data_IF_256423170585
#
_entry.id   IF_256423170585
#
_cell.length_a   1.000
_cell.length_b   1.000
_cell.length_c   1.000
_cell.angle_alpha   90.00
_cell.angle_beta   90.00
_cell.angle_gamma   90.00
#
_symmetry.space_group_name_H-M   'P 1'
#
loop_
_entity.id
_entity.type
_entity.pdbx_description
1 polymer ?
#
# COMPACT_ATOMS: atom_id res chain seq x y z
N UNK A 1 2.72 33.62 -14.84
CA UNK A 1 2.40 33.96 -13.70
C UNK A 1 3.37 33.66 -12.51
N UNK A 2 3.48 33.81 -11.69
CA UNK A 2 5.24 34.27 -10.58
C UNK A 2 4.95 32.71 -10.46
N UNK A 3 6.39 32.19 -10.41
CA UNK A 3 6.83 30.81 -9.74
C UNK A 3 6.64 30.87 -8.70
N UNK A 4 6.03 29.80 -8.09
CA UNK A 4 5.85 29.66 -6.56
C UNK A 4 6.89 29.82 -5.91
N UNK A 5 7.49 30.61 -4.79
CA UNK A 5 9.10 30.49 -4.15
C UNK A 5 8.48 29.77 -3.21
N UNK A 6 9.51 28.64 -2.42
CA UNK A 6 9.71 28.11 -1.27
C UNK A 6 11.11 27.96 -0.63
N UNK A 7 11.09 27.81 0.31
CA UNK A 7 12.70 28.08 1.32
C UNK A 7 12.00 26.59 2.56
N UNK A 8 12.69 25.69 1.90
CA UNK A 8 12.83 24.13 2.94
C UNK A 8 13.71 24.34 4.13
N UNK A 9 12.81 24.09 5.37
CA UNK A 9 14.46 24.59 6.47
C UNK A 9 15.14 23.45 6.15
N UNK A 10 16.70 24.04 6.35
CA UNK A 10 18.13 23.43 5.88
C UNK A 10 18.02 22.60 4.43
N UNK A 11 17.52 23.62 4.00
CA UNK A 11 17.33 23.10 2.25
C UNK A 11 17.36 21.49 1.74
N UNK A 12 16.15 20.69 3.17
CA UNK A 12 16.26 19.50 3.23
C UNK A 12 14.34 19.14 3.03
N UNK A 13 14.24 18.32 2.29
CA UNK A 13 12.63 17.92 2.07
C UNK A 13 12.80 16.04 2.77
N UNK A 14 11.25 16.04 2.66
CA UNK A 14 10.72 14.65 3.38
C UNK A 14 10.29 14.15 1.98
N UNK A 15 10.52 13.00 1.27
CA UNK A 15 9.73 12.96 0.33
C UNK A 15 8.84 11.16 0.89
N UNK A 16 7.65 11.09 0.25
CA UNK A 16 6.85 9.56 0.23
C UNK A 16 5.86 9.62 -0.82
N UNK A 17 5.06 8.46 -1.31
CA UNK A 17 4.12 8.43 -2.04
C UNK A 17 3.21 7.13 -1.75
N UNK A 18 2.44 6.64 -2.48
CA UNK A 18 1.91 5.20 -2.52
C UNK A 18 1.00 4.82 -1.14
N UNK A 19 0.49 6.04 -0.55
CA UNK A 19 -0.55 6.19 0.71
C UNK A 19 -1.32 4.80 0.72
N UNK A 20 -2.15 4.97 -0.14
CA UNK A 20 -3.46 3.81 -0.83
C UNK A 20 -4.67 3.70 0.47
N UNK A 21 -4.46 4.94 1.05
CA UNK A 21 -6.19 5.43 2.12
C UNK A 21 -6.72 4.05 1.55
N UNK A 22 -7.40 3.30 2.04
CA UNK A 22 -9.01 3.03 1.64
C UNK A 22 -8.53 1.67 1.49
N UNK A 23 -7.11 0.72 1.28
CA UNK A 23 -7.00 -0.39 0.79
C UNK A 23 -7.77 -1.49 1.99
N UNK A 24 -7.36 -2.52 1.37
CA UNK A 24 -8.18 -3.70 1.75
C UNK A 24 -9.85 -3.24 2.25
N UNK A 25 -10.14 -2.73 1.06
CA UNK A 25 -12.07 -2.14 1.29
C UNK A 25 -12.25 -1.42 2.39
N UNK A 26 -11.72 -0.66 2.50
CA UNK A 26 -11.79 1.12 4.12
C UNK A 26 -11.49 0.32 5.23
N UNK A 27 -10.66 -0.76 5.39
CA UNK A 27 -10.50 -1.53 6.36
C UNK A 27 -9.74 -0.16 7.25
N UNK A 28 -10.95 -0.56 8.98
CA UNK A 28 -10.45 0.48 9.72
C UNK A 28 -9.22 -0.09 10.48
N UNK A 29 -8.87 -1.20 10.31
CA UNK A 29 -7.18 -1.79 10.85
C UNK A 29 -6.11 -0.93 10.15
N UNK A 30 -5.97 -1.08 8.44
CA UNK A 30 -5.21 -0.22 7.97
C UNK A 30 -5.44 1.06 7.63
N UNK A 31 -6.77 1.92 8.25
CA UNK A 31 -6.69 3.12 8.77
C UNK A 31 -5.32 3.65 10.11
N UNK A 32 -5.96 2.43 10.86
CA UNK A 32 -4.80 2.93 11.84
C UNK A 32 -3.54 2.77 12.01
N UNK A 33 -3.57 1.59 10.73
CA UNK A 33 -1.99 1.76 10.35
C UNK A 33 -1.01 2.68 9.47
N UNK A 34 -2.02 3.34 8.84
CA UNK A 34 -1.51 4.78 8.24
C UNK A 34 -1.57 6.14 9.14
N UNK A 35 -2.62 5.78 10.21
CA UNK A 35 -2.71 7.05 11.03
C UNK A 35 -1.21 6.79 12.05
N UNK A 36 -0.83 5.49 12.60
CA UNK A 36 0.91 5.53 13.14
C UNK A 36 1.37 5.35 12.34
N UNK A 37 1.60 5.08 10.91
CA UNK A 37 2.60 5.87 10.10
C UNK A 37 2.95 7.22 10.27
N UNK A 38 1.65 8.40 9.96
CA UNK A 38 1.42 9.58 10.20
C UNK A 38 2.32 10.05 11.54
N UNK A 39 1.97 9.59 12.74
CA UNK A 39 2.54 10.01 13.94
C UNK A 39 4.32 10.01 13.39
N UNK A 40 4.81 8.55 12.67
CA UNK A 40 5.96 8.69 12.98
C UNK A 40 6.55 9.36 11.88
N UNK A 41 6.01 9.70 10.37
CA UNK A 41 6.28 10.68 9.83
C UNK A 41 6.84 12.24 10.31
N UNK A 42 5.66 12.28 11.64
CA UNK A 42 5.59 13.95 11.81
C UNK A 42 6.84 13.57 13.04
N UNK A 43 7.26 12.36 13.46
CA UNK A 43 8.56 11.85 14.58
C UNK A 43 9.63 12.18 13.66
N UNK A 44 10.03 11.86 12.28
CA UNK A 44 11.31 12.05 11.19
C UNK A 44 10.86 13.63 10.91
N UNK A 45 10.07 14.20 10.87
CA UNK A 45 9.93 15.60 10.49
C UNK A 45 10.66 16.50 11.74
N UNK A 46 10.13 16.02 12.91
CA UNK A 46 10.71 16.85 14.18
C UNK A 46 12.24 16.52 14.61
N UNK A 47 12.52 15.34 14.15
CA UNK A 47 14.18 14.95 14.12
C UNK A 47 14.91 15.79 13.40
N UNK A 48 14.63 15.32 12.04
CA UNK A 48 15.57 16.20 11.13
C UNK A 48 15.21 17.45 11.00
N UNK A 49 14.31 18.24 11.81
CA UNK A 49 13.98 19.81 11.90
C UNK A 49 13.46 20.19 10.64
N UNK A 50 12.74 19.63 9.64
CA UNK A 50 12.11 19.63 8.37
C UNK A 50 10.45 20.66 8.59
N UNK A 51 10.29 20.96 7.64
CA UNK A 51 8.81 21.87 7.47
C UNK A 51 8.49 21.09 6.45
N UNK A 52 8.67 20.77 5.23
CA UNK A 52 8.51 20.43 3.80
C UNK A 52 8.40 18.78 3.39
N UNK A 53 7.39 18.51 3.06
CA UNK A 53 6.86 17.77 2.75
C UNK A 53 6.98 17.14 0.71
N UNK A 54 7.17 16.87 0.13
CA UNK A 54 7.24 16.20 -0.97
C UNK A 54 6.34 15.05 -1.18
N UNK A 55 5.00 14.78 -2.08
CA UNK A 55 4.32 13.87 -1.92
C UNK A 55 4.05 13.24 -3.21
N UNK A 56 4.40 11.96 -3.82
CA UNK A 56 4.94 12.04 -4.94
C UNK A 56 3.79 10.96 -5.80
N UNK A 57 1.91 10.94 -5.31
CA UNK A 57 0.75 10.51 -5.67
C UNK A 57 1.00 9.50 -4.79
N UNK A 58 -0.52 8.79 -5.15
CA UNK A 58 -1.27 7.91 -4.93
C UNK A 58 -2.12 7.65 -3.74
N UNK A 59 -2.86 8.74 -2.65
CA UNK A 59 -3.11 9.31 -1.71
C UNK A 59 -4.56 8.16 -1.33
N UNK A 60 -5.32 7.80 -2.27
CA UNK A 60 -6.30 7.02 -2.19
C UNK A 60 -6.16 5.70 -2.99
N UNK A 61 -6.64 4.88 -2.40
CA UNK A 61 -6.80 3.83 -2.80
C UNK A 61 -7.64 3.22 -4.34
N UNK A 62 -8.59 4.12 -4.17
CA UNK A 62 -9.70 3.37 -4.83
C UNK A 62 -9.99 4.85 -5.73
N UNK A 63 -10.31 4.84 -6.87
CA UNK A 63 -10.58 5.86 -8.13
C UNK A 63 -11.57 6.53 -7.93
N UNK A 64 -12.59 5.54 -7.81
CA UNK A 64 -14.34 5.48 -7.98
C UNK A 64 -15.54 5.77 -7.19
N UNK A 65 -14.50 5.23 -5.59
CA UNK A 65 -15.27 5.37 -4.67
C UNK A 65 -14.28 5.54 -3.21
N UNK A 66 -14.50 6.95 -2.34
CA UNK A 66 -14.24 6.52 -1.00
C UNK A 66 -15.19 6.75 -0.07
N UNK A 67 -14.57 5.60 0.30
CA UNK A 67 -15.64 5.49 1.90
C UNK A 67 -15.36 6.71 2.81
N UNK A 68 -16.64 6.96 3.87
CA UNK A 68 -16.66 8.08 4.47
C UNK A 68 -15.36 7.56 5.47
N UNK A 69 -15.20 6.17 6.41
CA UNK A 69 -14.27 6.51 7.12
C UNK A 69 -12.75 6.34 6.71
N UNK A 70 -12.42 6.59 5.32
CA UNK A 70 -11.37 6.63 4.63
C UNK A 70 -11.06 7.94 4.43
N UNK A 71 -12.19 8.94 4.11
CA UNK A 71 -12.26 10.26 4.35
C UNK A 71 -12.09 11.14 5.38
N UNK A 72 -12.20 10.09 6.29
CA UNK A 72 -11.86 10.51 7.75
C UNK A 72 -10.52 10.33 8.33
N UNK A 73 -10.37 9.36 7.91
CA UNK A 73 -8.83 8.75 7.58
C UNK A 73 -7.65 9.68 7.37
N UNK A 74 -8.18 10.20 6.00
CA UNK A 74 -6.98 11.01 5.13
C UNK A 74 -7.02 12.22 6.03
N UNK A 75 -8.26 12.92 6.61
CA UNK A 75 -8.54 14.10 7.21
C UNK A 75 -7.38 14.07 8.61
N UNK A 76 -7.58 13.01 9.31
CA UNK A 76 -6.47 12.63 10.32
C UNK A 76 -4.93 13.03 9.93
N UNK A 77 -5.17 12.19 8.88
CA UNK A 77 -3.69 11.77 8.44
C UNK A 77 -2.38 13.31 8.11
N UNK A 78 -3.41 14.45 7.31
CA UNK A 78 -3.11 15.59 7.38
C UNK A 78 -3.05 16.53 8.12
N UNK A 79 -4.13 16.33 9.27
CA UNK A 79 -4.24 16.92 10.24
C UNK A 79 -2.74 16.94 11.58
N UNK A 80 -2.53 15.66 11.55
CA UNK A 80 -1.16 15.36 12.33
C UNK A 80 0.15 15.86 11.58
N UNK A 81 0.07 16.27 10.21
CA UNK A 81 1.09 16.96 9.63
C UNK A 81 0.88 18.82 9.07
N UNK A 82 -0.18 18.74 9.92
CA UNK A 82 -0.68 20.32 9.28
C UNK A 82 -0.21 21.17 9.83
N UNK A 83 1.34 21.45 10.55
CA UNK A 83 2.66 22.33 11.02
C UNK A 83 3.60 22.68 9.79
N UNK A 84 3.34 21.63 8.68
CA UNK A 84 4.38 21.21 7.80
C UNK A 84 3.54 21.51 6.19
N UNK A 85 4.96 22.12 5.16
CA UNK A 85 3.85 22.70 3.89
C UNK A 85 4.04 21.29 2.97
N UNK A 86 2.87 20.82 2.63
CA UNK A 86 3.05 19.54 1.48
C UNK A 86 2.42 19.77 0.52
N UNK A 87 3.73 19.66 -0.05
CA UNK A 87 3.25 19.34 -1.86
C UNK A 87 3.23 18.19 -2.69
N UNK A 88 1.97 18.21 -3.23
CA UNK A 88 1.77 16.95 -3.80
C UNK A 88 1.44 16.71 -5.19
N UNK A 89 1.17 15.67 -5.58
CA UNK A 89 0.44 15.51 -6.99
C UNK A 89 -0.37 14.46 -6.71
N UNK A 90 -1.67 14.34 -7.68
CA UNK A 90 -2.25 12.72 -7.68
C UNK A 90 -1.66 11.94 -9.09
N UNK A 91 -1.73 10.62 -8.38
CA UNK A 91 -1.12 9.37 -8.55
C UNK A 91 -2.50 8.84 -9.70
N UNK A 92 -2.23 7.67 -10.96
CA UNK A 92 -2.74 6.89 -10.98
C UNK A 92 -4.65 6.59 -10.45
N UNK A 93 -3.97 6.20 -8.70
CA UNK A 93 -5.42 5.91 -7.76
C UNK A 93 -6.24 7.26 -7.56
N UNK A 94 -5.35 8.10 -7.53
CA UNK A 94 -5.86 9.65 -7.45
C UNK A 94 -7.05 10.31 -8.40
N UNK A 95 -6.72 9.40 -9.74
CA UNK A 95 -7.32 10.56 -10.56
C UNK A 95 -8.71 8.96 -11.68
N UNK A 96 -9.64 9.88 -11.25
CA UNK A 96 -11.17 9.19 -11.65
C UNK A 96 -11.00 8.56 -12.72
N UNK A 97 -10.29 9.46 -14.30
CA UNK A 97 -9.95 8.65 -15.50
C UNK A 97 -8.26 8.20 -15.36
N UNK A 98 -8.27 7.12 -16.20
CA UNK A 98 -6.80 6.44 -16.52
C UNK A 98 -6.09 7.76 -17.52
N UNK A 99 -6.84 8.40 -18.07
CA UNK A 99 -5.82 8.82 -19.15
C UNK A 99 -5.52 10.61 -18.69
N UNK A 100 -5.86 11.13 -17.72
CA UNK A 100 -5.96 12.07 -17.50
C UNK A 100 -6.51 12.59 -15.65
N UNK A 101 -5.74 13.16 -15.04
CA UNK A 101 -6.08 13.73 -13.47
C UNK A 101 -6.81 15.05 -13.42
N UNK A 102 -7.11 15.25 -14.32
CA UNK A 102 -8.34 16.89 -14.50
C UNK A 102 -9.63 17.07 -13.24
N UNK A 103 -10.02 15.28 -13.05
CA UNK A 103 -10.56 15.20 -11.92
C UNK A 103 -10.27 13.81 -11.35
N UNK A 104 -9.74 14.95 -9.77
CA UNK A 104 -8.89 13.57 -8.42
C UNK A 104 -9.35 14.18 -7.39
N UNK A 105 -9.12 13.09 -6.59
CA UNK A 105 -9.42 13.08 -5.39
C UNK A 105 -8.65 13.46 -4.39
N UNK A 106 -7.75 14.15 -4.71
CA UNK A 106 -6.86 14.99 -3.77
C UNK A 106 -6.95 16.32 -3.34
N UNK A 107 -7.83 16.56 -4.62
CA UNK A 107 -8.14 18.01 -4.69
C UNK A 107 -8.87 18.38 -3.31
N UNK A 108 -9.70 17.63 -2.74
CA UNK A 108 -10.26 17.93 -1.24
C UNK A 108 -9.29 18.10 -0.11
N UNK A 109 -8.24 18.41 -0.54
CA UNK A 109 -7.31 17.64 0.59
C UNK A 109 -7.09 19.79 0.65
N UNK A 110 -6.71 20.23 -0.76
CA UNK A 110 -5.65 21.23 -0.70
C UNK A 110 -6.39 22.23 0.28
N UNK A 111 -5.45 22.95 1.09
CA UNK A 111 -5.73 24.06 2.10
C UNK A 111 -4.26 25.50 1.99
N UNK A 112 -4.38 25.50 3.40
CA UNK A 112 -2.87 26.71 3.16
C UNK A 112 -1.79 26.22 3.22
N UNK A 113 -1.92 24.53 3.42
CA UNK A 113 -0.35 24.08 3.92
C UNK A 113 -0.44 22.89 3.14
N UNK A 114 -1.15 22.88 2.18
CA UNK A 114 -1.68 21.36 1.34
C UNK A 114 -1.59 22.06 -0.09
N UNK A 115 -0.69 22.26 -0.95
CA UNK A 115 -0.60 22.45 -2.23
C UNK A 115 -0.37 21.42 -3.57
N UNK A 116 -1.81 21.12 -4.08
CA UNK A 116 -2.12 19.79 -4.84
C UNK A 116 -1.63 20.59 -6.23
N UNK A 117 -0.90 19.83 -7.33
CA UNK A 117 -0.32 20.14 -8.56
C UNK A 117 -1.15 18.90 -9.49
N UNK A 118 -2.35 19.37 -9.90
CA UNK A 118 -2.18 18.71 -11.02
C UNK A 118 -2.82 18.77 -12.45
N UNK A 119 -1.86 19.73 -12.78
CA UNK A 119 -0.71 19.97 -13.82
C UNK A 119 0.65 19.90 -13.32
N UNK A 120 1.21 20.37 -14.61
CA UNK A 120 2.62 20.16 -14.69
C UNK A 120 2.76 21.54 -14.15
N UNK A 121 3.99 21.64 -12.96
CA UNK A 121 4.03 22.96 -11.91
C UNK A 121 5.51 22.73 -11.78
N UNK A 122 6.33 23.91 -12.06
CA UNK A 122 7.21 24.14 -11.43
C UNK A 122 7.46 25.05 -10.58
N UNK A 123 8.11 24.99 -9.72
CA UNK A 123 8.51 25.89 -8.00
C UNK A 123 9.90 26.07 -8.20
N UNK A 124 10.37 27.31 -7.32
CA UNK A 124 11.42 27.34 -7.17
C UNK A 124 11.44 26.83 -5.56
N UNK A 125 12.60 25.75 -5.04
CA UNK A 125 12.83 25.58 -3.73
C UNK A 125 14.00 25.66 -3.42
N UNK A 126 13.99 26.80 -2.73
CA UNK A 126 15.58 27.51 -2.31
C UNK A 126 15.97 28.15 -3.61
N UNK A 127 17.14 27.72 -4.10
CA UNK A 127 17.81 27.75 -5.67
C UNK A 127 17.61 26.77 -6.65
N UNK A 128 16.84 25.97 -6.17
CA UNK A 128 16.51 24.56 -7.08
C UNK A 128 15.51 24.68 -8.03
N UNK A 129 15.06 24.43 -9.12
CA UNK A 129 13.99 24.32 -9.91
C UNK A 129 13.36 22.76 -10.02
N UNK A 130 12.02 22.63 -9.21
CA UNK A 130 11.47 21.42 -8.87
C UNK A 130 10.51 21.50 -9.67
N UNK A 131 9.87 20.43 -10.56
CA UNK A 131 8.77 20.40 -11.26
C UNK A 131 8.00 19.11 -11.27
N UNK A 132 6.87 19.35 -10.24
CA UNK A 132 5.55 18.67 -10.24
C UNK A 132 5.08 17.80 -11.54
N UNK A 133 5.21 16.50 -11.43
CA UNK A 133 4.54 15.76 -12.65
C UNK A 133 3.42 15.20 -12.53
N UNK A 134 2.10 15.52 -12.06
CA UNK A 134 1.18 14.39 -11.99
C UNK A 134 1.16 13.36 -13.04
N UNK A 135 0.05 12.44 -12.65
CA UNK A 135 0.00 11.42 -13.34
C UNK A 135 -0.16 11.67 -14.81
N UNK A 136 0.12 10.49 -16.19
CA UNK A 136 0.07 10.89 -17.56
C UNK A 136 0.68 12.22 -17.75
N UNK A 137 1.56 13.12 -16.91
CA UNK A 137 2.27 14.08 -17.30
C UNK A 137 2.88 13.92 -18.60
N UNK A 138 2.98 14.82 -19.96
CA UNK A 138 3.89 14.84 -20.59
C UNK A 138 5.17 14.90 -21.24
N UNK A 139 6.36 14.26 -20.62
CA UNK A 139 7.87 14.35 -20.59
C UNK A 139 7.99 15.59 -21.70
N UNK A 140 7.60 15.25 -23.12
CA UNK A 140 8.44 16.39 -24.26
C UNK A 140 7.32 17.89 -24.15
N UNK A 141 7.00 18.20 -23.13
CA UNK A 141 6.50 19.59 -22.98
C UNK A 141 7.02 20.17 -21.50
N UNK A 142 7.37 19.45 -20.74
CA UNK A 142 8.27 19.93 -19.46
C UNK A 142 9.44 20.87 -19.55
N UNK A 143 9.46 21.68 -19.47
CA UNK A 143 10.53 22.66 -19.18
C UNK A 143 11.98 21.73 -18.28
N UNK A 144 13.43 22.24 -18.80
CA UNK A 144 14.52 21.64 -17.89
C UNK A 144 14.22 22.37 -16.47
N UNK A 145 14.46 21.32 -15.65
CA UNK A 145 14.81 21.33 -13.98
C UNK A 145 15.73 20.71 -13.64
N UNK A 146 16.08 21.24 -12.28
CA UNK A 146 16.65 20.38 -11.47
C UNK A 146 16.41 18.69 -10.79
N UNK A 147 15.16 19.29 -10.31
CA UNK A 147 14.76 18.03 -10.18
C UNK A 147 12.80 17.92 -10.53
N UNK A 148 12.17 16.28 -11.21
CA UNK A 148 11.01 16.28 -11.45
C UNK A 148 10.60 14.92 -10.37
N UNK A 149 9.52 15.62 -9.72
CA UNK A 149 8.54 15.04 -9.16
C UNK A 149 7.84 14.28 -9.35
N UNK A 150 7.62 12.96 -9.69
CA UNK A 150 6.68 12.64 -10.56
C UNK A 150 5.54 11.30 -10.12
N UNK A 151 4.73 11.07 -11.00
CA UNK A 151 4.36 9.60 -10.33
C UNK A 151 4.45 8.55 -12.03
N UNK A 152 5.32 8.25 -12.67
CA UNK A 152 5.41 7.65 -13.90
C UNK A 152 5.50 6.17 -13.66
N UNK A 153 5.09 5.48 -14.88
CA UNK A 153 5.69 4.15 -15.05
C UNK A 153 6.89 4.89 -16.18
N UNK A 154 8.19 3.89 -15.61
CA UNK A 154 9.78 3.96 -16.30
C UNK A 154 9.55 2.68 -16.46
N UNK A 155 10.44 2.42 -17.88
CA UNK A 155 10.47 0.74 -18.37
C UNK A 155 11.97 0.54 -17.92
N UNK A 156 11.75 -0.94 -17.85
CA UNK A 156 12.87 -1.55 -17.07
C UNK A 156 12.77 -1.19 -15.54
N UNK A 157 12.26 -0.55 -14.97
CA UNK A 157 11.99 -0.86 -13.46
C UNK A 157 11.03 -1.85 -12.74
N UNK A 158 11.73 -2.15 -11.28
CA UNK A 158 11.44 -3.32 -10.94
C UNK A 158 9.48 -2.40 -10.51
N UNK A 159 8.45 -3.72 -10.83
CA UNK A 159 7.15 -2.92 -10.19
C UNK A 159 7.16 -3.48 -8.76
N UNK A 160 7.66 -4.43 -8.46
CA UNK A 160 8.29 -5.33 -6.95
C UNK A 160 9.00 -6.42 -7.15
N UNK A 161 9.20 -7.65 -5.84
CA UNK A 161 10.59 -8.35 -6.17
C UNK A 161 10.33 -9.18 -7.24
N UNK A 162 9.43 -9.54 -8.20
CA UNK A 162 9.44 -10.30 -9.03
C UNK A 162 9.19 -9.87 -10.61
N UNK A 163 8.50 -8.60 -10.49
CA UNK A 163 8.11 -8.05 -11.92
C UNK A 163 8.92 -6.88 -12.27
N UNK A 164 9.24 -6.64 -13.50
CA UNK A 164 9.81 -5.43 -14.21
C UNK A 164 8.86 -4.97 -15.28
N UNK A 165 8.47 -3.51 -15.19
CA UNK A 165 8.12 -3.10 -16.40
C UNK A 165 8.33 -2.73 -17.19
N UNK A 166 7.74 -3.65 -18.50
CA UNK A 166 8.23 -3.78 -20.06
C UNK A 166 8.18 -2.51 -20.74
N UNK A 167 7.03 -1.33 -20.23
CA UNK A 167 6.74 -0.16 -20.78
C UNK A 167 6.96 0.63 -20.23
N UNK A 168 6.05 2.06 -20.47
CA UNK A 168 6.20 3.12 -20.05
C UNK A 168 7.16 4.13 -20.55
N UNK A 169 7.55 5.00 -20.10
CA UNK A 169 8.50 6.05 -20.29
C UNK A 169 9.77 6.00 -20.06
N UNK A 170 10.83 6.28 -21.20
CA UNK A 170 12.23 6.19 -21.08
C UNK A 170 13.23 6.95 -20.07
N UNK A 171 14.11 6.08 -19.61
CA UNK A 171 14.76 7.03 -18.32
C UNK A 171 15.77 7.83 -19.11
N UNK A 172 15.74 7.72 -20.05
CA UNK A 172 16.74 8.60 -21.28
C UNK A 172 15.65 9.93 -21.17
N UNK A 173 14.70 9.64 -21.61
CA UNK A 173 13.83 11.43 -22.16
C UNK A 173 13.57 11.89 -20.86
N UNK A 174 13.21 11.33 -19.40
CA UNK A 174 13.68 11.92 -18.54
C UNK A 174 14.83 12.59 -18.14
N UNK A 175 15.77 11.77 -18.25
CA UNK A 175 17.21 12.25 -17.71
C UNK A 175 17.75 13.51 -18.45
N UNK A 176 16.98 13.57 -20.14
CA UNK A 176 17.42 14.99 -20.72
C UNK A 176 16.79 16.23 -20.09
N UNK A 177 15.05 15.82 -19.42
CA UNK A 177 14.55 17.47 -18.77
C UNK A 177 14.87 17.39 -17.40
N UNK A 178 15.92 16.85 -16.88
CA UNK A 178 16.38 16.80 -15.14
C UNK A 178 17.31 15.62 -14.80
N UNK A 179 17.97 16.46 -13.70
CA UNK A 179 19.64 15.39 -13.57
C UNK A 179 18.78 14.31 -12.77
N UNK A 180 17.85 15.02 -11.98
CA UNK A 180 17.28 14.10 -10.79
C UNK A 180 15.62 13.55 -10.96
N UNK A 181 14.89 12.31 -10.96
CA UNK A 181 13.65 11.89 -11.26
C UNK A 181 13.31 11.02 -9.65
N UNK A 182 12.45 11.41 -9.08
CA UNK A 182 12.14 11.15 -7.68
C UNK A 182 10.66 10.96 -8.43
N UNK A 183 10.13 9.49 -8.04
CA UNK A 183 8.98 9.22 -8.08
C UNK A 183 8.22 8.15 -7.67
N UNK A 184 7.07 8.01 -7.43
CA UNK A 184 6.10 6.98 -7.03
C UNK A 184 5.39 6.19 -7.93
N UNK A 185 4.52 6.06 -7.59
CA UNK A 185 3.77 4.29 -8.14
C UNK A 185 4.14 2.68 -8.25
N UNK A 186 5.32 2.93 -8.22
CA UNK A 186 5.67 0.83 -7.74
C UNK A 186 6.42 1.19 -6.51
N UNK A 187 5.36 0.14 -5.98
CA UNK A 187 5.80 -0.30 -4.54
C UNK A 187 7.41 -0.90 -4.47
N UNK A 188 7.62 -0.76 -4.90
CA UNK A 188 9.15 -1.25 -4.86
C UNK A 188 10.03 -0.08 -4.93
N UNK A 189 11.33 0.15 -3.70
CA UNK A 189 11.74 1.11 -3.64
C UNK A 189 13.30 0.98 -4.21
N UNK A 190 13.42 1.61 -5.19
CA UNK A 190 14.47 1.45 -6.20
C UNK A 190 15.50 2.52 -6.33
N UNK A 191 16.74 2.84 -6.40
CA UNK A 191 17.77 3.77 -7.13
C UNK A 191 18.33 3.67 -7.97
N UNK A 192 18.50 4.20 -9.14
CA UNK A 192 19.18 3.60 -10.25
C UNK A 192 20.08 5.22 -10.48
N UNK A 193 21.54 4.86 -10.05
CA UNK A 193 22.62 6.05 -10.68
C UNK A 193 23.21 5.75 -11.79
N UNK A 194 23.14 7.19 -12.76
CA UNK A 194 23.62 7.33 -14.03
C UNK A 194 25.18 8.23 -14.15
N UNK A 195 25.47 8.23 -14.94
CA UNK A 195 26.82 9.05 -15.55
C UNK A 195 26.42 11.09 -14.43
N UNK A 196 27.41 11.23 -14.31
CA UNK A 196 27.14 12.77 -14.01
C UNK A 196 26.52 12.91 -12.73
N UNK A 197 26.38 11.90 -11.68
CA UNK A 197 26.01 12.10 -10.78
C UNK A 197 24.41 12.48 -10.49
N UNK A 198 23.83 11.77 -12.34
CA UNK A 198 22.54 12.00 -12.46
C UNK A 198 21.37 10.50 -11.64
N UNK A 199 20.13 10.45 -11.43
CA UNK A 199 20.00 9.50 -10.46
C UNK A 199 17.73 9.49 -10.86
N UNK A 200 17.70 8.32 -11.08
CA UNK A 200 16.30 7.94 -10.86
C UNK A 200 15.95 7.28 -9.56
N UNK A 201 15.23 7.99 -8.78
CA UNK A 201 14.73 7.18 -7.58
C UNK A 201 13.33 6.74 -7.76
N UNK A 202 12.36 5.39 -7.47
CA UNK A 202 11.21 5.15 -7.00
C UNK A 202 11.65 5.24 -5.55
N UNK A 203 10.14 6.28 -4.71
CA UNK A 203 10.22 6.05 -3.56
C UNK A 203 9.55 5.25 -2.49
N UNK A 204 9.20 4.35 -3.47
CA UNK A 204 8.14 2.89 -3.04
C UNK A 204 7.28 3.49 -2.17
N UNK A 205 6.56 2.31 -1.41
CA UNK A 205 4.94 2.66 -0.83
C UNK A 205 5.64 2.88 0.81
N UNK A 206 5.02 3.93 1.63
CA UNK A 206 6.06 3.96 3.14
C UNK A 206 6.09 2.82 3.88
N UNK A 207 4.97 1.39 3.99
CA UNK A 207 4.62 0.68 4.41
C UNK A 207 4.29 -0.71 3.65
N UNK A 208 4.13 -1.74 4.28
CA UNK A 208 3.48 -2.78 3.68
C UNK A 208 1.95 -3.36 3.63
N UNK A 209 1.65 -3.12 2.30
CA UNK A 209 0.13 -3.33 1.83
C UNK A 209 -0.26 -4.80 2.05
N UNK A 210 0.24 -5.58 1.42
CA UNK A 210 0.45 -6.76 1.26
C UNK A 210 1.67 -7.95 1.56
N UNK A 211 1.48 -9.07 1.27
CA UNK A 211 2.80 -10.16 1.09
C UNK A 211 3.59 -9.58 0.14
N UNK A 212 3.23 -9.07 -1.23
CA UNK A 212 4.24 -8.66 -1.90
C UNK A 212 5.24 -7.72 -1.65
N UNK A 213 4.37 -6.78 -0.99
CA UNK A 213 5.67 -5.90 -0.01
C UNK A 213 6.85 -6.51 0.99
N UNK A 214 6.95 -7.94 1.14
CA UNK A 214 7.60 -8.14 2.47
C UNK A 214 9.14 -8.31 1.69
N UNK A 215 9.85 -8.38 2.89
CA UNK A 215 11.27 -8.32 2.68
C UNK A 215 11.97 -7.08 1.89
N UNK A 216 10.92 -6.03 1.85
CA UNK A 216 11.77 -5.32 1.11
C UNK A 216 11.88 -3.35 1.89
N UNK A 217 12.76 -3.39 2.26
CA UNK A 217 12.54 -1.90 3.33
C UNK A 217 11.61 -0.71 2.42
N UNK A 218 11.09 -0.56 3.91
CA UNK A 218 9.40 0.64 3.47
C UNK A 218 9.98 1.79 4.07
N UNK A 219 9.13 2.89 3.81
CA UNK A 219 9.98 4.22 4.56
C UNK A 219 10.15 5.38 3.75
N UNK A 220 10.48 6.40 4.25
CA UNK A 220 10.69 7.72 3.81
C UNK A 220 11.99 8.36 2.92
N UNK A 221 12.05 9.19 1.87
CA UNK A 221 13.05 9.60 1.52
C UNK A 221 13.61 11.29 2.22
N UNK A 222 14.80 11.61 2.64
CA UNK A 222 15.04 12.93 3.09
C UNK A 222 15.92 13.24 1.69
N UNK A 223 16.00 14.49 0.92
CA UNK A 223 16.47 14.61 0.31
C UNK A 223 17.19 16.14 0.77
N UNK A 224 18.87 16.57 0.59
CA UNK A 224 19.33 17.66 0.40
C UNK A 224 19.19 18.23 -1.14
N UNK A 225 18.43 19.48 -1.47
CA UNK A 225 18.12 20.20 -2.52
C UNK A 225 19.63 20.87 -3.17
N UNK A 226 20.39 20.81 -1.96
CA UNK A 226 21.82 21.25 -2.54
C UNK A 226 22.83 20.72 -3.12
N UNK A 227 23.00 19.19 -2.70
CA UNK A 227 23.53 18.07 -2.90
C UNK A 227 22.98 17.12 -3.80
N UNK A 228 21.61 17.36 -3.90
CA UNK A 228 20.10 15.92 -4.00
C UNK A 228 21.35 14.70 -3.49
N UNK A 229 21.58 14.51 -2.25
CA UNK A 229 21.92 13.14 -1.71
C UNK A 229 20.91 12.82 -1.26
N UNK A 230 20.37 11.49 -0.87
CA UNK A 230 19.25 10.74 -1.06
C UNK A 230 19.65 10.50 0.34
N UNK A 231 18.83 10.21 1.71
CA UNK A 231 18.78 9.38 2.97
C UNK A 231 17.31 8.84 3.04
N UNK A 232 17.50 7.33 3.13
CA UNK A 232 16.43 6.68 3.17
C UNK A 232 16.13 6.38 5.10
N UNK A 233 15.21 6.80 5.19
CA UNK A 233 14.58 6.33 6.95
C UNK A 233 13.39 5.38 6.98
N UNK A 234 14.32 4.19 6.98
CA UNK A 234 13.18 2.93 7.55
C UNK A 234 12.11 3.29 8.39
N UNK A 235 10.59 2.67 8.05
CA UNK A 235 9.74 2.53 8.51
C UNK A 235 9.82 1.29 9.51
N UNK A 236 9.77 1.04 10.62
CA UNK A 236 10.12 0.20 11.58
C UNK A 236 8.42 0.25 12.51
N UNK A 237 7.51 0.86 12.36
CA UNK A 237 6.31 1.25 13.56
C UNK A 237 5.58 0.76 12.96
N UNK A 238 5.00 0.28 12.05
CA UNK A 238 4.04 -0.58 11.11
C UNK A 238 4.12 -1.77 10.82
N UNK A 239 3.01 -2.49 10.82
CA UNK A 239 3.22 -4.13 10.78
C UNK A 239 3.77 -4.49 9.39
N UNK A 240 4.47 -5.95 9.77
CA UNK A 240 5.31 -6.26 8.47
C UNK A 240 4.63 -7.52 8.18
N UNK A 241 4.26 -8.40 7.10
CA UNK A 241 3.73 -9.18 6.48
C UNK A 241 5.17 -10.53 6.48
N UNK A 242 4.56 -11.31 7.31
CA UNK A 242 5.77 -12.67 7.15
C UNK A 242 4.75 -13.82 7.04
N UNK A 243 5.92 -14.64 6.22
CA UNK A 243 5.04 -15.86 5.47
C UNK A 243 5.94 -16.85 6.23
N UNK A 244 5.53 -17.31 7.05
CA UNK A 244 5.90 -18.79 8.12
C UNK A 244 5.57 -20.14 7.77
N UNK A 245 6.40 -20.86 7.26
CA UNK A 245 7.03 -22.54 6.94
C UNK A 245 6.49 -22.94 7.98
N UNK A 246 5.50 -23.95 8.34
CA UNK A 246 5.69 -25.01 9.64
C UNK A 246 6.95 -25.71 9.65
N UNK A 247 7.74 -26.06 8.76
CA UNK A 247 9.44 -26.82 8.63
C UNK A 247 10.00 -25.17 9.13
N UNK A 248 10.03 -24.34 9.34
CA UNK A 248 11.12 -23.08 9.77
C UNK A 248 10.38 -23.07 11.35
N UNK A 249 9.29 -22.87 11.61
CA UNK A 249 8.80 -22.81 13.09
C UNK A 249 9.33 -23.83 14.00
N UNK A 250 9.39 -25.26 13.48
CA UNK A 250 9.55 -26.53 14.16
C UNK A 250 11.35 -26.21 14.73
N UNK A 251 12.25 -25.30 14.02
CA UNK A 251 13.46 -25.10 13.99
C UNK A 251 13.51 -23.79 15.33
N UNK A 252 12.97 -22.80 15.42
CA UNK A 252 12.88 -21.78 15.64
C UNK A 252 12.64 -21.46 17.48
N UNK A 253 13.19 -21.02 17.88
CA UNK A 253 12.56 -20.20 19.38
C UNK A 253 11.69 -19.98 19.73
N UNK A 254 10.31 -20.49 20.55
CA UNK A 254 8.98 -20.00 20.89
C UNK A 254 9.27 -18.21 21.15
N UNK A 255 10.23 -17.80 21.63
CA UNK A 255 10.55 -16.20 21.59
C UNK A 255 10.45 -15.39 20.65
N UNK A 256 11.64 -15.72 19.62
CA UNK A 256 11.84 -15.65 18.48
C UNK A 256 10.65 -15.26 17.32
N UNK A 257 9.70 -16.62 17.71
CA UNK A 257 8.41 -16.37 16.65
C UNK A 257 7.58 -15.93 17.34
N UNK A 258 6.77 -15.57 18.80
CA UNK A 258 6.30 -14.59 19.53
C UNK A 258 6.85 -13.32 19.45
N UNK A 259 8.31 -12.49 19.10
CA UNK A 259 8.42 -11.56 18.80
C UNK A 259 7.93 -10.84 17.30
N UNK A 260 7.92 -12.36 16.26
CA UNK A 260 8.02 -11.77 14.91
C UNK A 260 5.64 -11.72 14.81
N UNK A 261 5.58 -12.57 15.51
CA UNK A 261 4.22 -12.49 15.02
C UNK A 261 3.44 -11.30 16.01
N UNK A 262 3.80 -10.98 16.84
CA UNK A 262 3.47 -9.93 17.75
C UNK A 262 3.23 -8.94 17.10
N UNK A 263 1.91 -8.20 16.92
CA UNK A 263 1.19 -7.24 15.87
C UNK A 263 1.60 -7.11 14.50
N UNK A 264 1.61 -8.26 13.89
CA UNK A 264 2.61 -8.30 13.12
C UNK A 264 1.01 -8.97 11.93
N UNK A 265 1.27 -9.36 10.56
CA UNK A 265 0.21 -10.18 9.60
C UNK A 265 1.09 -11.31 9.23
N UNK A 266 0.53 -12.34 9.50
CA UNK A 266 1.52 -13.55 9.60
C UNK A 266 0.08 -14.31 8.60
N UNK A 267 0.92 -14.91 7.82
CA UNK A 267 0.69 -16.19 6.76
C UNK A 267 1.26 -17.11 7.29
N UNK A 268 0.53 -18.50 7.73
CA UNK A 268 0.95 -19.90 8.20
C UNK A 268 0.82 -20.76 6.88
N UNK A 269 2.09 -21.02 6.34
CA UNK A 269 2.15 -22.36 5.15
C UNK A 269 2.85 -23.11 5.06
N UNK A 270 1.49 -23.87 5.56
CA UNK A 270 1.36 -25.92 5.27
C UNK A 270 2.28 -26.30 4.06
N UNK A 271 3.88 -26.44 4.64
CA UNK A 271 4.70 -27.14 3.32
C UNK A 271 4.95 -27.92 3.62
N UNK A 272 4.43 -28.92 4.68
CA UNK A 272 4.52 -30.21 5.14
C UNK A 272 3.48 -31.00 5.57
N UNK A 273 3.40 -32.54 5.55
CA UNK A 273 2.41 -33.19 6.41
C UNK A 273 2.33 -32.68 7.68
N UNK A 274 1.00 -32.80 8.44
CA UNK A 274 0.83 -32.59 9.55
C UNK A 274 -0.43 -32.84 10.05
N UNK A 275 -0.36 -33.76 11.23
CA UNK A 275 -1.57 -34.09 11.41
C UNK A 275 -2.65 -32.72 11.84
N UNK A 276 -3.70 -32.98 11.91
CA UNK A 276 -4.64 -32.39 12.05
C UNK A 276 -4.97 -31.44 13.25
N UNK A 277 -4.92 -32.45 14.64
CA UNK A 277 -4.98 -31.82 16.05
C UNK A 277 -3.44 -30.68 16.40
N UNK A 278 -2.42 -30.88 15.43
CA UNK A 278 -0.93 -30.84 15.73
C UNK A 278 -1.06 -29.09 15.27
N UNK A 279 -1.91 -29.11 13.98
CA UNK A 279 -1.72 -27.82 13.47
C UNK A 279 -2.94 -26.97 13.88
N UNK A 280 -4.18 -27.44 14.72
CA UNK A 280 -4.59 -26.61 15.36
C UNK A 280 -4.18 -26.12 16.46
N UNK A 281 -3.43 -26.86 17.43
CA UNK A 281 -2.64 -25.98 18.46
C UNK A 281 -1.57 -25.30 18.04
N UNK A 282 -0.91 -25.83 17.22
CA UNK A 282 -0.07 -24.52 16.36
C UNK A 282 -0.56 -23.23 16.18
N UNK A 283 -1.88 -22.91 15.41
CA UNK A 283 -2.50 -22.27 15.00
C UNK A 283 -3.27 -21.59 16.47
N UNK A 284 -3.52 -22.32 17.04
CA UNK A 284 -3.83 -21.56 18.30
C UNK A 284 -2.75 -21.07 19.16
N UNK A 285 -1.78 -21.67 19.09
CA UNK A 285 -0.82 -20.88 19.92
C UNK A 285 -0.30 -19.91 19.18
N UNK A 286 0.12 -19.77 18.03
CA UNK A 286 0.19 -18.47 17.56
C UNK A 286 -0.95 -17.17 17.02
N UNK A 287 -2.03 -17.21 17.77
CA UNK A 287 -2.98 -16.69 17.89
C UNK A 287 -2.57 -16.09 18.87
N UNK A 288 -2.38 -16.84 20.17
CA UNK A 288 -2.39 -16.04 21.69
C UNK A 288 -1.02 -15.33 21.43
N UNK A 289 -0.06 -15.53 20.67
CA UNK A 289 0.75 -14.05 20.33
C UNK A 289 0.33 -12.82 19.94
N UNK A 290 -0.89 -12.59 19.80
CA UNK A 290 -1.51 -11.43 19.20
C UNK A 290 -0.87 -11.31 18.00
N UNK A 291 -1.20 -11.58 16.67
CA UNK A 291 -1.48 -11.03 15.26
C UNK A 291 -2.12 -10.53 15.15
N UNK A 292 -1.67 -9.36 14.35
CA UNK A 292 -2.96 -7.87 13.69
C UNK A 292 -3.68 -9.02 12.84
N UNK A 293 -3.50 -9.44 11.97
CA UNK A 293 -4.38 -10.59 10.94
C UNK A 293 -3.16 -12.04 10.91
N UNK A 294 -4.26 -13.16 10.79
CA UNK A 294 -3.89 -14.38 10.84
C UNK A 294 -4.35 -15.19 9.91
N UNK A 295 -3.57 -16.15 8.91
CA UNK A 295 -4.29 -16.66 7.62
C UNK A 295 -3.48 -18.00 7.34
N UNK A 296 -4.21 -19.27 7.18
CA UNK A 296 -3.26 -20.16 6.51
C UNK A 296 -3.29 -20.47 5.08
N UNK A 297 -2.31 -20.85 4.92
CA UNK A 297 -2.01 -21.60 3.43
C UNK A 297 -1.62 -22.56 3.21
N UNK A 298 -2.38 -23.93 2.48
CA UNK A 298 -1.92 -24.52 1.83
C UNK A 298 -0.90 -25.18 0.41
N UNK A 299 0.13 -25.65 0.70
CA UNK A 299 0.67 -26.48 -0.34
C UNK A 299 -0.50 -27.38 -1.06
N UNK A 300 -1.09 -27.08 -2.14
CA UNK A 300 -2.37 -28.01 -2.63
C UNK A 300 -1.69 -28.97 -3.77
N UNK A 301 0.18 -29.07 -3.75
CA UNK A 301 0.70 -29.36 -4.73
C UNK A 301 1.35 -31.21 -4.32
N UNK A 302 0.97 -31.03 -3.28
CA UNK A 302 0.83 -32.46 -3.02
C UNK A 302 -0.49 -33.30 -3.72
N UNK A 303 -0.59 -34.27 -4.58
CA UNK A 303 -1.79 -34.83 -4.78
C UNK A 303 -2.29 -35.46 -3.65
N UNK A 304 -3.52 -35.20 -3.07
CA UNK A 304 -4.29 -35.95 -2.33
C UNK A 304 -4.70 -36.46 -3.51
N UNK A 305 -4.71 -37.33 -3.32
CA UNK A 305 -5.48 -38.86 -4.06
C UNK A 305 -6.65 -38.81 -3.16
N UNK A 306 -7.79 -37.76 -3.20
CA UNK A 306 -9.16 -37.99 -2.72
C UNK A 306 -9.57 -38.95 -3.43
N UNK A 307 -9.93 -40.00 -2.45
CA UNK A 307 -10.68 -40.93 -3.10
C UNK A 307 -12.08 -40.63 -3.39
N UNK A 308 -12.81 -40.17 -4.50
CA UNK A 308 -13.69 -39.37 -5.05
C UNK A 308 -14.99 -40.01 -4.42
N UNK A 309 -15.03 -41.25 -3.74
CA UNK A 309 -15.95 -41.39 -2.40
C UNK A 309 -15.81 -40.62 -0.78
N UNK A 310 -14.58 -40.17 -0.77
CA UNK A 310 -14.87 -39.05 0.25
C UNK A 310 -15.39 -37.76 0.01
N UNK A 311 -14.99 -37.63 -1.41
CA UNK A 311 -15.76 -36.44 -1.50
C UNK A 311 -17.20 -36.13 -1.38
N UNK A 312 -18.12 -37.38 -1.55
CA UNK A 312 -19.49 -37.70 -1.83
C UNK A 312 -19.88 -37.18 0.05
N UNK A 313 -19.09 -37.66 1.13
CA UNK A 313 -19.19 -37.40 1.66
C UNK A 313 -19.08 -35.87 2.55
N UNK A 314 -17.85 -35.23 2.00
CA UNK A 314 -17.67 -33.85 2.08
C UNK A 314 -18.72 -32.64 1.48
N UNK A 315 -19.48 -33.32 0.40
CA UNK A 315 -20.80 -32.59 0.19
C UNK A 315 -21.51 -32.33 1.48
N UNK A 316 -20.85 -31.52 1.87
CA UNK A 316 -21.80 -30.40 3.49
C UNK A 316 -23.27 -30.22 2.54
N UNK A 317 -23.79 -31.16 2.41
CA UNK A 317 -25.47 -30.75 2.01
C UNK A 317 -25.95 -29.39 3.01
N UNK A 318 -25.86 -28.45 1.51
CA UNK A 318 -25.95 -26.99 2.11
C UNK A 318 -27.37 -26.88 2.96
N UNK A 319 -28.36 -27.83 2.70
CA UNK A 319 -29.41 -27.49 3.50
C UNK A 319 -29.67 -27.98 4.98
N UNK A 320 -28.71 -29.05 5.55
CA UNK A 320 -28.01 -29.17 6.63
C UNK A 320 -27.09 -27.98 7.06
N UNK A 321 -26.17 -27.04 6.35
CA UNK A 321 -25.72 -26.45 6.75
C UNK A 321 -26.84 -25.37 7.44
N UNK A 322 -27.34 -24.54 6.31
CA UNK A 322 -28.31 -23.73 6.29
C UNK A 322 -28.91 -24.30 7.91
N UNK A 323 -29.43 -25.21 8.26
CA UNK A 323 -30.24 -25.50 9.55
C UNK A 323 -29.64 -25.33 10.44
N UNK A 324 -28.27 -26.17 10.81
CA UNK A 324 -26.82 -25.92 11.88
C UNK A 324 -26.82 -24.17 11.87
N UNK A 325 -26.79 -23.44 10.66
CA UNK A 325 -26.07 -21.58 11.13
C UNK A 325 -27.64 -21.19 11.76
N UNK A 326 -28.96 -21.73 11.10
CA UNK A 326 -30.11 -20.55 11.36
C UNK A 326 -30.29 -21.06 12.68
N UNK A 327 -30.47 -22.43 13.32
CA UNK A 327 -30.46 -22.47 14.93
C UNK A 327 -29.61 -21.38 15.89
N UNK A 328 -28.48 -20.89 15.13
CA UNK A 328 -27.44 -19.84 16.23
C UNK A 328 -27.65 -18.67 15.72
N UNK A 329 -28.73 -18.43 14.96
CA UNK A 329 -28.85 -17.37 14.45
C UNK A 329 -30.12 -16.37 15.69
N UNK A 330 -29.84 -15.58 15.96
CA UNK A 330 -30.93 -14.02 16.61
C UNK A 330 -32.11 -13.86 14.97
N UNK A 331 -33.14 -13.73 15.33
CA UNK A 331 -34.16 -13.48 13.82
C UNK A 331 -35.33 -12.86 14.06
N UNK A 332 -35.89 -11.92 13.59
CA UNK A 332 -36.88 -11.63 13.88
C UNK A 332 -38.09 -12.00 13.66
N UNK A 333 -37.94 -12.89 12.35
CA UNK A 333 -38.83 -14.13 11.84
C UNK A 333 -38.52 -15.25 12.31
N UNK A 334 -39.49 -16.02 12.03
CA UNK A 334 -39.53 -17.75 12.45
C UNK A 334 -38.47 -18.31 11.47
N UNK A 335 -37.62 -19.71 12.53
CA UNK A 335 -36.27 -20.02 11.94
C UNK A 335 -36.66 -20.59 10.86
N UNK A 336 -37.87 -21.27 10.83
CA UNK A 336 -38.55 -22.29 9.81
C UNK A 336 -38.58 -20.73 8.16
N UNK A 337 -39.24 -19.88 8.53
CA UNK A 337 -39.46 -18.83 7.53
C UNK A 337 -38.09 -18.57 7.15
N UNK A 338 -37.12 -18.23 7.65
CA UNK A 338 -35.64 -17.98 7.50
C UNK A 338 -35.09 -19.41 6.34
N UNK A 339 -35.00 -20.15 6.98
CA UNK A 339 -34.45 -21.43 6.46
C UNK A 339 -35.53 -21.65 4.99
N UNK A 340 -36.60 -21.75 4.69
CA UNK A 340 -37.16 -21.72 3.84
C UNK A 340 -36.61 -20.75 2.67
N UNK A 341 -36.90 -19.34 2.77
CA UNK A 341 -35.93 -18.54 1.82
C UNK A 341 -34.49 -18.64 1.35
N UNK A 342 -33.74 -19.50 2.23
CA UNK A 342 -32.51 -20.04 2.19
C UNK A 342 -32.38 -20.61 1.31
N UNK A 343 -33.43 -21.40 1.58
CA UNK A 343 -33.28 -23.30 0.86
C UNK A 343 -33.57 -22.21 -0.66
N UNK A 344 -35.20 -21.85 -0.67
CA UNK A 344 -35.10 -20.91 -1.85
C UNK A 344 -34.27 -20.22 -2.99
N UNK A 345 -33.84 -19.57 -2.16
CA UNK A 345 -32.51 -18.63 -2.86
C UNK A 345 -31.52 -19.16 -3.42
N UNK A 346 -30.97 -20.27 -2.86
CA UNK A 346 -29.93 -21.26 -3.12
C UNK A 346 -30.70 -22.04 -4.80
N UNK A 347 -31.82 -22.58 -4.42
CA UNK A 347 -32.28 -22.81 -5.85
C UNK A 347 -32.15 -21.91 -6.93
N UNK A 348 -32.89 -21.18 -6.68
CA UNK A 348 -32.82 -19.98 -7.32
C UNK A 348 -31.62 -19.30 -7.93
N UNK A 349 -30.65 -19.68 -7.63
CA UNK A 349 -28.85 -19.56 -8.12
C UNK A 349 -28.55 -20.34 -8.80
N UNK A 350 -28.78 -21.95 -8.57
CA UNK A 350 -28.66 -23.12 -9.21
C UNK A 350 -28.69 -22.75 -10.54
N UNK A 351 -30.07 -22.53 -10.76
CA UNK A 351 -30.58 -22.65 -11.78
C UNK A 351 -30.43 -21.73 -13.15
N UNK A 352 -29.88 -20.49 -12.47
CA UNK A 352 -29.48 -19.24 -13.17
C UNK A 352 -27.82 -19.58 -13.75
N UNK A 353 -26.95 -20.24 -13.63
CA UNK A 353 -25.73 -21.02 -14.26
C UNK A 353 -25.93 -21.77 -14.89
N UNK A 354 -27.36 -22.31 -15.51
CA UNK A 354 -27.73 -23.15 -17.15
C UNK A 354 -27.94 -22.53 -17.69
#
# INVERSE_FOLDING_TARGET
MDTLKINPKNNKVLFFSDLHLGVHQNSQTWHNITLKLAEWIDQQMKIYKLDTIFFAGDVFHDRHEIGVNTLHAAKKFFDLLKDYQVHLIPGNHDAFLSSTVEINSVQILENKNIFVYSEPTTILAGNKQITFCPWKTQIANLPKSDMLVGHFEIANFKMNSTKICDHGDSSADLLEVADHIVTGHFHYREIRNYEDGKYILYLGSPYEMDFGDRDQPKGVSIIDLDTFDVEFVENHVTPKHFRLKITDIISKRYKDIAALVKDNIISLYVDSKIETLTLDLLISKLAQYGPLQFRTEFNILDEVQVDTKDIKKLSIDIETAFHEFIEHVETRATKKEVLDKCIEMYKLCQTAHE
#
